data_IF_152071850292
#
_entry.id   IF_152071850292
#
_cell.length_a   1.000
_cell.length_b   1.000
_cell.length_c   1.000
_cell.angle_alpha   90.00
_cell.angle_beta   90.00
_cell.angle_gamma   90.00
#
_symmetry.space_group_name_H-M   'P 1'
#
loop_
_entity.id
_entity.type
_entity.pdbx_description
1 polymer ?
#
# COMPACT_ATOMS: atom_id res chain seq x y z
N UNK A 1 -20.67 -40.62 17.92
CA UNK A 1 -21.71 -39.39 18.97
C UNK A 1 -20.55 -37.77 19.46
N UNK A 2 -21.76 -37.17 18.84
CA UNK A 2 -20.53 -35.74 19.35
C UNK A 2 -20.70 -35.76 20.73
N UNK A 3 -19.89 -35.26 21.33
CA UNK A 3 -19.79 -34.75 23.05
C UNK A 3 -20.52 -33.53 22.65
N UNK A 4 -21.57 -33.17 23.24
CA UNK A 4 -22.12 -31.86 23.59
C UNK A 4 -21.15 -30.62 23.56
N UNK A 5 -20.50 -29.66 23.15
CA UNK A 5 -19.67 -28.66 23.73
C UNK A 5 -20.31 -27.72 24.78
N UNK A 6 -19.63 -27.86 25.95
CA UNK A 6 -20.18 -26.62 26.41
C UNK A 6 -20.27 -25.31 25.93
N UNK A 7 -21.65 -24.78 26.30
CA UNK A 7 -21.91 -23.89 26.32
C UNK A 7 -20.94 -22.27 26.14
N UNK A 8 -19.85 -22.60 27.10
CA UNK A 8 -18.77 -21.85 27.49
C UNK A 8 -17.95 -21.46 26.28
N UNK A 9 -17.68 -22.62 25.74
CA UNK A 9 -16.85 -22.86 24.56
C UNK A 9 -17.24 -22.43 23.35
N UNK A 10 -18.54 -22.45 22.94
CA UNK A 10 -19.40 -22.26 21.73
C UNK A 10 -19.13 -20.24 21.76
N UNK A 11 -19.49 -19.93 22.60
CA UNK A 11 -19.17 -18.49 22.70
C UNK A 11 -17.80 -17.73 22.88
N UNK A 12 -16.82 -18.45 23.46
CA UNK A 12 -15.58 -18.44 23.15
C UNK A 12 -14.86 -18.56 21.42
N UNK A 13 -15.15 -19.54 21.06
CA UNK A 13 -15.32 -19.60 19.66
C UNK A 13 -16.12 -18.61 18.56
N UNK A 14 -17.09 -18.10 18.66
CA UNK A 14 -17.64 -17.09 18.40
C UNK A 14 -16.91 -15.69 18.37
N UNK A 15 -16.58 -15.38 19.78
CA UNK A 15 -15.52 -14.19 19.81
C UNK A 15 -13.91 -14.30 19.24
N UNK A 16 -13.71 -15.93 19.21
CA UNK A 16 -12.69 -15.51 18.21
C UNK A 16 -12.75 -15.25 17.07
N UNK A 17 -13.71 -15.93 15.95
CA UNK A 17 -13.91 -15.55 15.07
C UNK A 17 -14.51 -14.51 14.58
N UNK A 18 -15.10 -13.73 15.42
CA UNK A 18 -15.37 -12.12 15.31
C UNK A 18 -13.76 -11.60 15.22
N UNK A 19 -12.93 -11.39 16.25
CA UNK A 19 -11.91 -10.90 16.14
C UNK A 19 -11.14 -11.75 14.88
N UNK A 20 -11.11 -12.46 14.60
CA UNK A 20 -10.49 -12.86 13.38
C UNK A 20 -11.02 -11.99 12.19
N UNK A 21 -12.38 -11.67 12.00
CA UNK A 21 -12.89 -11.56 10.99
C UNK A 21 -12.54 -9.81 11.03
N UNK A 22 -12.81 -9.23 12.25
CA UNK A 22 -12.19 -7.66 12.41
C UNK A 22 -10.59 -7.01 11.87
N UNK A 23 -9.43 -8.44 12.25
CA UNK A 23 -8.43 -8.29 12.18
C UNK A 23 -8.26 -7.96 10.39
N UNK A 24 -8.88 -9.37 9.54
CA UNK A 24 -9.23 -8.80 8.51
C UNK A 24 -9.61 -7.97 7.57
N UNK A 25 -10.67 -7.30 8.01
CA UNK A 25 -11.31 -5.95 7.79
C UNK A 25 -9.85 -5.00 7.55
N UNK A 26 -9.22 -4.96 8.40
CA UNK A 26 -8.53 -3.56 9.32
C UNK A 26 -7.34 -4.13 8.23
N UNK A 27 -6.98 -5.23 8.05
CA UNK A 27 -5.36 -5.64 6.98
C UNK A 27 -6.12 -4.90 5.78
N UNK A 28 -7.25 -5.47 5.33
CA UNK A 28 -7.59 -4.36 3.98
C UNK A 28 -7.88 -3.43 3.82
N UNK A 29 -7.99 -2.94 4.75
CA UNK A 29 -8.25 -1.40 4.84
C UNK A 29 -6.87 -0.71 4.63
N UNK A 30 -5.87 -1.11 5.54
CA UNK A 30 -4.46 -0.78 5.46
C UNK A 30 -3.71 -0.84 3.95
N UNK A 31 -4.21 -1.99 3.02
CA UNK A 31 -4.04 -2.86 1.88
C UNK A 31 -4.81 -1.28 1.13
N UNK A 32 -5.44 -0.93 1.33
CA UNK A 32 -6.60 -0.02 0.24
C UNK A 32 -5.98 1.08 0.59
N UNK A 33 -5.49 1.85 1.67
CA UNK A 33 -4.87 3.28 1.68
C UNK A 33 -3.65 2.83 0.91
N UNK A 34 -2.55 1.82 1.18
CA UNK A 34 -1.41 1.55 0.80
C UNK A 34 -1.60 1.87 -0.55
N UNK A 35 -2.83 1.14 -1.15
CA UNK A 35 -2.63 1.36 -3.01
C UNK A 35 -3.10 2.97 -2.95
N UNK A 36 -3.79 3.43 -2.65
CA UNK A 36 -4.27 5.01 -2.67
C UNK A 36 -3.25 5.77 -2.43
N UNK A 37 -2.07 5.74 -1.55
CA UNK A 37 -1.64 7.02 -1.08
C UNK A 37 0.25 6.45 -2.45
N UNK A 38 0.79 5.21 -1.96
CA UNK A 38 1.71 4.75 -2.40
C UNK A 38 1.61 4.78 -3.97
N UNK A 39 0.63 3.90 -4.03
CA UNK A 39 0.02 3.68 -5.63
C UNK A 39 -0.17 4.65 -6.47
N UNK A 40 -1.32 5.39 -6.13
CA UNK A 40 -2.10 6.71 -7.37
C UNK A 40 -1.95 7.80 -6.97
N UNK A 41 -1.64 8.16 -5.16
CA UNK A 41 -1.22 8.94 -4.85
C UNK A 41 -0.10 9.62 -5.26
N UNK A 42 1.42 9.08 -5.04
CA UNK A 42 2.18 9.18 -5.81
C UNK A 42 2.47 9.35 -7.25
N UNK A 43 2.04 8.76 -8.05
CA UNK A 43 1.87 8.53 -9.01
C UNK A 43 1.21 9.42 -9.72
N UNK A 44 0.73 9.93 -9.43
CA UNK A 44 -0.66 11.33 -10.01
C UNK A 44 0.36 12.80 -9.49
N UNK A 45 0.55 13.01 -8.66
CA UNK A 45 1.59 14.10 -7.61
C UNK A 45 2.77 13.76 -8.68
N UNK A 46 3.67 12.45 -8.79
CA UNK A 46 4.73 12.60 -9.53
C UNK A 46 4.62 13.23 -11.12
N UNK A 47 3.70 12.96 -11.42
CA UNK A 47 2.64 12.96 -13.00
C UNK A 47 2.74 14.58 -12.71
N UNK A 48 2.23 14.93 -12.09
CA UNK A 48 1.89 16.84 -11.72
C UNK A 48 3.37 17.27 -12.02
N UNK A 49 4.78 17.56 -11.20
CA UNK A 49 5.45 17.45 -11.02
C UNK A 49 6.25 17.78 -12.32
N UNK A 50 6.10 16.43 -13.25
CA UNK A 50 6.86 15.91 -14.87
C UNK A 50 6.42 17.03 -15.79
N UNK A 51 5.08 16.96 -15.92
CA UNK A 51 4.18 17.79 -16.76
C UNK A 51 4.97 19.53 -16.95
N UNK A 52 5.23 19.72 -15.31
CA UNK A 52 5.64 21.14 -14.88
C UNK A 52 7.01 21.42 -15.82
N UNK A 53 7.64 20.78 -16.47
CA UNK A 53 9.73 20.51 -16.62
C UNK A 53 10.18 20.67 -15.27
N UNK A 54 9.61 19.97 -14.57
CA UNK A 54 9.92 20.19 -12.59
C UNK A 54 10.74 18.90 -12.68
N UNK A 55 11.56 19.54 -12.46
CA UNK A 55 12.99 17.99 -12.56
C UNK A 55 12.69 17.65 -11.18
N UNK A 56 12.19 16.08 -11.14
CA UNK A 56 11.59 15.03 -10.27
C UNK A 56 12.70 14.47 -9.35
N UNK A 57 12.57 14.98 -7.54
CA UNK A 57 13.34 14.74 -6.94
C UNK A 57 13.42 13.09 -6.71
N UNK A 58 12.88 12.82 -7.06
CA UNK A 58 12.83 11.25 -7.45
C UNK A 58 13.63 10.69 -7.63
N UNK A 59 14.61 9.84 -7.90
CA UNK A 59 15.29 9.22 -8.85
C UNK A 59 14.97 7.79 -8.68
N UNK A 60 14.16 7.72 -8.18
CA UNK A 60 13.32 5.75 -8.80
C UNK A 60 12.06 6.50 -9.78
N UNK A 61 11.38 8.01 -9.63
CA UNK A 61 10.65 7.97 -10.77
C UNK A 61 11.35 8.01 -11.69
N UNK A 62 12.41 9.09 -12.00
CA UNK A 62 13.30 9.00 -13.07
C UNK A 62 13.57 7.93 -13.90
N UNK A 63 14.47 7.24 -13.07
CA UNK A 63 14.74 5.60 -13.67
C UNK A 63 13.98 4.51 -14.24
N UNK A 64 12.39 5.13 -13.59
CA UNK A 64 11.31 4.44 -13.79
C UNK A 64 10.88 4.57 -14.94
N UNK A 65 10.44 6.06 -15.54
CA UNK A 65 10.22 6.56 -16.60
C UNK A 65 11.04 6.14 -17.69
N UNK A 66 12.50 5.99 -17.61
CA UNK A 66 13.27 5.63 -18.62
C UNK A 66 13.19 4.14 -19.07
N UNK A 67 12.17 3.17 -18.41
CA UNK A 67 12.39 1.74 -18.80
C UNK A 67 11.66 1.85 -20.29
N UNK A 68 10.47 2.57 -20.04
CA UNK A 68 9.38 2.41 -21.28
C UNK A 68 9.46 3.16 -22.11
N UNK A 69 9.07 3.52 -23.52
CA UNK A 69 9.02 4.52 -24.00
C UNK A 69 7.51 5.45 -23.76
N UNK A 70 6.60 5.00 -23.24
CA UNK A 70 5.83 5.29 -22.47
C UNK A 70 6.22 5.29 -20.67
N UNK A 71 6.74 6.65 -20.03
CA UNK A 71 7.51 6.27 -19.10
C UNK A 71 6.77 6.31 -18.05
N UNK A 72 5.69 6.83 -17.70
CA UNK A 72 4.00 6.74 -17.25
C UNK A 72 3.76 4.82 -17.04
N UNK A 73 4.02 4.55 -17.99
CA UNK A 73 3.35 3.11 -18.05
C UNK A 73 4.61 2.08 -16.81
N UNK A 74 5.97 2.57 -17.55
CA UNK A 74 6.60 2.04 -16.82
C UNK A 74 6.92 1.95 -15.35
N UNK A 75 6.69 3.58 -15.06
CA UNK A 75 6.57 3.72 -13.69
C UNK A 75 5.27 3.11 -12.50
N UNK A 76 4.13 3.00 -13.37
CA UNK A 76 3.04 2.00 -12.62
C UNK A 76 2.86 0.67 -12.96
N UNK A 77 3.82 -0.03 -13.79
CA UNK A 77 4.34 -1.55 -13.60
C UNK A 77 5.18 -1.50 -12.51
N UNK A 78 6.72 -1.01 -12.57
CA UNK A 78 6.98 -1.15 -11.33
C UNK A 78 6.49 -0.82 -9.98
N UNK A 79 5.33 -0.08 -9.52
CA UNK A 79 4.87 0.43 -8.37
C UNK A 79 3.91 -1.03 -7.85
N UNK A 80 3.11 -1.65 -9.29
CA UNK A 80 2.22 -2.31 -9.14
C UNK A 80 2.92 -3.86 -8.88
N UNK A 81 3.85 -4.13 -9.81
CA UNK A 81 4.80 -5.50 -9.28
C UNK A 81 5.93 -5.54 -7.40
N UNK A 82 6.17 -3.99 -7.11
CA UNK A 82 6.46 -3.83 -5.97
C UNK A 82 5.62 -3.74 -4.86
N UNK A 83 4.25 -3.52 -5.13
CA UNK A 83 3.14 -3.53 -4.16
C UNK A 83 2.83 -4.99 -4.26
N UNK A 84 2.67 -5.59 -5.17
CA UNK A 84 2.12 -7.02 -5.32
C UNK A 84 3.27 -8.12 -4.91
N UNK A 85 4.69 -8.03 -5.02
CA UNK A 85 5.83 -8.40 -3.97
C UNK A 85 5.62 -8.37 -2.57
N UNK A 86 5.19 -7.33 -2.17
CA UNK A 86 4.86 -6.86 -0.66
C UNK A 86 4.04 -7.42 0.01
N UNK A 87 2.85 -7.29 -1.15
CA UNK A 87 1.55 -8.06 -0.71
C UNK A 87 1.72 -9.88 -0.47
N UNK A 88 2.52 -9.88 -1.85
CA UNK A 88 2.82 -11.95 -1.23
C UNK A 88 3.71 -12.06 0.21
N UNK A 89 4.53 -10.83 0.00
CA UNK A 89 5.39 -11.57 1.64
C UNK A 89 4.12 -11.45 2.93
N UNK A 90 3.54 -10.31 2.86
CA UNK A 90 2.62 -10.04 3.82
C UNK A 90 2.03 -11.20 4.68
N UNK A 91 1.09 -11.49 3.14
CA UNK A 91 0.76 -12.65 3.16
C UNK A 91 1.07 -14.32 3.93
N UNK A 92 2.66 -14.36 3.51
CA UNK A 92 3.90 -15.67 3.49
C UNK A 92 3.84 -15.56 5.02
N UNK A 93 3.93 -14.26 5.58
CA UNK A 93 3.80 -14.02 7.00
C UNK A 93 2.88 -14.06 8.22
N UNK A 94 3.13 -15.20 9.07
CA UNK A 94 1.88 -15.55 9.72
C UNK A 94 1.98 -14.74 11.11
N UNK A 95 1.26 -13.99 11.72
CA UNK A 95 1.24 -13.28 13.12
C UNK A 95 0.65 -11.72 13.55
N UNK A 96 0.88 -11.55 14.44
CA UNK A 96 0.69 -9.89 14.35
C UNK A 96 1.68 -8.71 13.64
N UNK A 97 2.32 -9.42 12.64
CA UNK A 97 3.36 -8.41 11.81
C UNK A 97 2.65 -8.21 10.25
N UNK A 98 1.29 -8.57 10.33
CA UNK A 98 1.13 -8.60 8.65
C UNK A 98 0.17 -7.25 8.49
N UNK A 99 0.26 -6.64 9.10
CA UNK A 99 -0.08 -4.99 9.45
C UNK A 99 0.85 -3.89 9.04
N UNK A 100 2.44 -4.61 9.12
CA UNK A 100 3.46 -3.69 8.97
C UNK A 100 3.79 -3.09 7.68
N UNK A 101 4.06 -4.04 6.66
CA UNK A 101 4.07 -3.61 5.66
C UNK A 101 3.32 -2.79 4.90
N UNK A 102 1.33 -2.99 5.15
CA UNK A 102 0.88 -1.84 4.09
C UNK A 102 0.95 -0.16 5.49
N UNK A 103 0.87 -0.55 6.06
CA UNK A 103 1.24 0.80 6.91
C UNK A 103 2.56 1.82 6.86
N UNK A 104 3.47 1.08 6.36
CA UNK A 104 4.98 1.25 5.97
C UNK A 104 4.50 1.67 4.27
N UNK A 105 3.90 1.66 3.98
CA UNK A 105 3.82 1.35 2.66
C UNK A 105 2.77 2.79 2.11
N UNK A 106 1.67 3.25 3.24
CA UNK A 106 0.60 4.04 3.97
C UNK A 106 1.96 5.56 4.06
N UNK A 107 2.61 5.37 5.23
CA UNK A 107 3.28 6.70 5.59
C UNK A 107 4.63 6.53 4.39
N UNK A 108 5.15 5.95 3.38
CA UNK A 108 6.50 6.35 2.03
C UNK A 108 5.47 6.84 1.32
N UNK A 109 3.84 6.30 1.40
CA UNK A 109 3.15 7.09 0.24
C UNK A 109 2.93 8.51 0.23
N UNK A 110 2.38 8.96 1.71
CA UNK A 110 1.78 10.16 1.86
C UNK A 110 2.89 11.20 2.30
N UNK A 111 4.43 10.53 2.29
CA UNK A 111 5.30 11.47 2.65
C UNK A 111 6.00 11.42 0.87
N UNK A 112 5.85 10.76 0.03
CA UNK A 112 5.98 10.87 -1.38
C UNK A 112 5.12 11.79 -1.86
N UNK A 113 3.79 11.51 -1.49
CA UNK A 113 2.97 12.71 -2.25
C UNK A 113 3.04 14.07 -2.30
N UNK A 114 3.70 14.24 -0.29
CA UNK A 114 2.87 15.55 0.17
C UNK A 114 4.38 15.95 -0.30
N UNK A 115 5.67 15.20 -0.60
CA UNK A 115 6.96 16.33 -1.24
C UNK A 115 7.06 16.62 -2.78
N UNK A 116 6.19 15.45 -3.21
CA UNK A 116 5.74 15.88 -4.85
C UNK A 116 4.72 17.19 -5.12
N UNK A 117 3.57 16.79 -3.93
CA UNK A 117 2.83 18.28 -3.94
C UNK A 117 3.78 19.58 -3.86
N UNK A 118 4.78 19.47 -3.01
CA UNK A 118 5.93 20.65 -2.44
C UNK A 118 6.66 21.08 -3.49
N UNK A 119 7.01 20.39 -4.32
CA UNK A 119 7.93 20.31 -5.24
C UNK A 119 6.79 21.42 -6.63
N UNK A 120 5.71 20.82 -6.75
CA UNK A 120 4.80 21.00 -7.65
C UNK A 120 4.62 22.53 -7.20
N UNK A 121 3.84 23.12 -5.70
CA UNK A 121 3.30 24.52 -5.61
C UNK A 121 4.66 25.12 -5.97
N UNK A 122 6.13 25.06 -5.56
CA UNK A 122 7.55 25.55 -5.69
C UNK A 122 7.63 26.18 -7.06
N UNK A 123 7.33 25.45 -8.07
CA UNK A 123 7.74 25.43 -9.90
C UNK A 123 7.37 26.48 -10.44
N UNK A 124 6.76 27.74 -9.24
CA UNK A 124 6.39 29.00 -9.57
C UNK A 124 7.47 29.91 -10.34
#
# INVERSE_FOLDING_TARGET
MRVPQPIGYVRLQESLDELGETSADVALLFWILAILFFGLGDTVSSFMVFSQDGNEPNPIMRWSLGLLPDGLLGFVLVKTAAISILYAIAFLWEGAHRWMIPIVLILAGVYLTTNNMLVFLDIR
#
